data_IF_370138095771
#
_entry.id   IF_370138095771
#
_cell.length_a   1.000
_cell.length_b   1.000
_cell.length_c   1.000
_cell.angle_alpha   90.00
_cell.angle_beta   90.00
_cell.angle_gamma   90.00
#
_symmetry.space_group_name_H-M   'P 1'
#
loop_
_entity.id
_entity.type
_entity.pdbx_description
1 polymer ?
#
# COMPACT_ATOMS: atom_id res chain seq x y z
N UNK A 1 -34.63 -28.83 2.61
CA UNK A 1 -32.99 -28.83 2.86
C UNK A 1 -32.72 -27.35 1.80
N UNK A 2 -32.65 -26.19 2.42
CA UNK A 2 -32.35 -25.26 1.75
C UNK A 2 -30.96 -24.98 0.94
N UNK A 3 -30.89 -24.93 -0.21
CA UNK A 3 -29.98 -24.82 -0.60
C UNK A 3 -28.98 -23.18 -0.70
N UNK A 4 -28.18 -22.83 0.22
CA UNK A 4 -27.92 -21.76 0.52
C UNK A 4 -27.05 -21.25 -0.84
N UNK A 5 -27.35 -20.64 -1.77
CA UNK A 5 -27.11 -19.70 -2.61
C UNK A 5 -25.83 -19.18 -2.15
N UNK A 6 -25.07 -19.82 -3.02
CA UNK A 6 -23.43 -18.65 -2.89
C UNK A 6 -23.64 -17.55 -4.03
N UNK A 7 -23.03 -16.32 -2.98
CA UNK A 7 -23.84 -15.14 -4.00
C UNK A 7 -22.30 -15.12 -4.83
N UNK A 8 -22.98 -14.62 -6.01
CA UNK A 8 -22.10 -14.58 -7.13
C UNK A 8 -20.99 -14.06 -6.98
N UNK A 9 -20.84 -12.87 -6.14
CA UNK A 9 -19.33 -11.98 -5.53
C UNK A 9 -19.05 -13.12 -4.83
N UNK A 10 -18.64 -13.99 -4.96
CA UNK A 10 -17.86 -15.20 -4.15
C UNK A 10 -17.47 -15.95 -5.33
N UNK A 11 -17.83 -16.39 -5.86
CA UNK A 11 -16.73 -16.84 -7.19
C UNK A 11 -16.09 -16.17 -7.91
N UNK A 12 -16.71 -14.75 -8.14
CA UNK A 12 -15.35 -14.04 -9.45
C UNK A 12 -14.23 -13.61 -8.62
N UNK A 13 -13.63 -14.02 -7.33
CA UNK A 13 -12.52 -13.86 -6.79
C UNK A 13 -12.23 -12.46 -6.53
N UNK A 14 -12.77 -11.33 -6.73
CA UNK A 14 -12.79 -9.89 -6.67
C UNK A 14 -13.79 -9.12 -6.21
N UNK A 15 -13.88 -8.72 -5.70
CA UNK A 15 -15.26 -7.39 -5.06
C UNK A 15 -15.27 -5.87 -5.25
N UNK A 16 -15.40 -6.20 -6.47
CA UNK A 16 -15.17 -4.31 -7.08
C UNK A 16 -15.64 -2.87 -5.68
N UNK A 17 -16.57 -3.20 -4.96
CA UNK A 17 -16.57 -2.42 -4.01
C UNK A 17 -15.58 -2.18 -2.80
N UNK A 18 -14.42 -3.33 -2.54
CA UNK A 18 -13.96 -3.28 -1.53
C UNK A 18 -12.44 -2.37 -2.55
N UNK A 19 -12.03 -3.06 -3.74
CA UNK A 19 -11.11 -2.04 -4.77
C UNK A 19 -11.06 -0.82 -4.79
N UNK A 20 -12.73 0.13 -5.46
CA UNK A 20 -13.00 0.89 -5.12
C UNK A 20 -13.07 1.73 -3.39
N UNK A 21 -12.91 1.06 -2.43
CA UNK A 21 -12.66 1.93 -1.01
C UNK A 21 -11.64 1.70 -0.63
N UNK A 22 -10.72 0.96 -1.18
CA UNK A 22 -9.07 0.72 -0.99
C UNK A 22 -8.13 2.09 -2.04
N UNK A 23 -9.13 2.73 -3.14
CA UNK A 23 -8.91 3.31 -3.60
C UNK A 23 -8.37 4.31 -3.32
N UNK A 24 -9.89 4.57 -2.52
CA UNK A 24 -10.47 6.07 -1.94
C UNK A 24 -9.52 6.47 -0.86
N UNK A 25 -9.17 5.05 0.11
CA UNK A 25 -8.25 5.29 0.86
C UNK A 25 -6.64 5.80 0.66
N UNK A 26 -6.54 5.24 -0.36
CA UNK A 26 -4.92 5.60 -1.39
C UNK A 26 -4.90 6.86 -1.55
N UNK A 27 -6.11 7.44 -2.39
CA UNK A 27 -5.80 9.27 -2.49
C UNK A 27 -6.36 9.79 -1.47
N UNK A 28 -6.97 9.57 -0.10
CA UNK A 28 -6.73 10.18 1.39
C UNK A 28 -5.25 10.26 1.76
N UNK A 29 -4.76 9.22 1.41
CA UNK A 29 -3.19 9.18 2.12
C UNK A 29 -2.11 9.96 1.18
N UNK A 30 -2.34 9.94 -0.09
CA UNK A 30 -1.89 10.47 -1.28
C UNK A 30 -2.45 12.14 -0.98
N UNK A 31 -3.19 12.49 -1.32
CA UNK A 31 -3.85 13.67 -0.50
C UNK A 31 -3.09 14.51 0.44
N UNK A 32 -3.07 13.54 1.52
CA UNK A 32 -2.39 14.08 2.89
C UNK A 32 -0.79 14.35 2.73
N UNK A 33 0.09 13.34 2.05
CA UNK A 33 1.35 13.82 1.74
C UNK A 33 1.76 14.44 0.69
N UNK A 34 0.77 14.76 -0.35
CA UNK A 34 0.83 15.96 -1.13
C UNK A 34 0.81 17.37 -0.72
N UNK A 35 -0.42 17.06 0.44
CA UNK A 35 -0.44 18.51 1.05
C UNK A 35 0.93 18.96 2.10
N UNK A 36 1.66 17.77 2.36
CA UNK A 36 3.03 18.17 3.32
C UNK A 36 4.07 18.59 2.77
N UNK A 37 4.13 17.74 1.18
CA UNK A 37 5.20 18.26 0.16
C UNK A 37 6.09 19.86 0.36
N UNK A 38 7.01 20.32 0.75
CA UNK A 38 7.18 21.64 0.33
C UNK A 38 7.35 21.88 -1.32
N UNK A 39 6.80 22.91 -1.66
CA UNK A 39 6.84 23.56 -2.94
C UNK A 39 5.15 22.64 -3.47
N UNK A 40 4.36 22.15 -2.93
CA UNK A 40 3.06 21.50 -3.53
C UNK A 40 2.14 22.25 -3.98
N UNK A 41 1.60 22.50 -5.19
CA UNK A 41 0.07 23.24 -5.58
C UNK A 41 -1.17 22.76 -5.07
N UNK A 42 -0.74 22.04 -3.86
CA UNK A 42 -2.24 21.71 -3.23
C UNK A 42 -2.34 22.54 -1.94
N UNK A 43 -3.73 23.05 -1.80
CA UNK A 43 -3.30 23.90 -0.66
C UNK A 43 -3.54 23.02 0.62
N UNK A 44 -2.15 23.65 1.46
CA UNK A 44 -2.12 23.00 2.96
C UNK A 44 -3.57 22.66 3.56
N UNK A 45 -4.02 21.72 3.71
CA UNK A 45 -5.24 21.71 4.52
C UNK A 45 -4.98 21.41 6.12
N UNK A 46 -3.87 21.50 6.44
CA UNK A 46 -3.48 21.49 8.17
C UNK A 46 -3.68 20.33 8.47
N UNK A 47 -3.99 20.55 9.92
CA UNK A 47 -4.48 18.65 10.59
C UNK A 47 -5.32 18.49 9.92
N UNK A 48 -6.37 18.44 8.97
CA UNK A 48 -7.24 18.00 8.18
C UNK A 48 -6.94 17.01 7.33
N UNK A 49 -5.49 17.17 6.28
CA UNK A 49 -4.74 16.65 5.92
C UNK A 49 -4.25 15.15 6.29
N UNK A 50 -3.89 15.33 7.76
CA UNK A 50 -3.53 14.48 8.76
C UNK A 50 -4.05 13.57 9.12
N UNK A 51 -5.56 13.76 9.51
CA UNK A 51 -6.01 13.14 9.98
C UNK A 51 -7.04 12.13 8.73
N UNK A 52 -7.06 12.80 7.68
CA UNK A 52 -7.45 11.97 6.48
C UNK A 52 -6.14 11.39 6.03
N UNK A 53 -5.13 11.16 6.31
CA UNK A 53 -4.30 10.17 5.82
C UNK A 53 -4.12 9.07 7.35
N UNK A 54 -4.11 9.54 7.84
CA UNK A 54 -4.27 8.00 8.98
C UNK A 54 -5.35 7.60 8.54
N UNK A 55 -6.15 8.25 8.55
CA UNK A 55 -7.81 7.11 8.38
C UNK A 55 -7.37 6.40 7.38
N UNK A 56 -7.50 7.07 6.01
CA UNK A 56 -7.08 6.34 4.78
C UNK A 56 -5.93 5.45 4.68
N UNK A 57 -4.86 5.10 5.59
CA UNK A 57 -3.99 4.08 5.92
C UNK A 57 -4.55 2.99 6.96
N UNK A 58 -5.62 3.62 8.19
CA UNK A 58 -6.14 1.95 8.78
C UNK A 58 -7.06 1.60 7.91
N UNK A 59 -7.99 2.12 6.86
CA UNK A 59 -9.25 1.74 6.16
C UNK A 59 -8.29 0.72 5.11
N UNK A 60 -7.40 1.07 4.42
CA UNK A 60 -6.37 0.21 3.39
C UNK A 60 -5.99 -0.88 4.10
N UNK A 61 -5.25 -0.75 5.11
CA UNK A 61 -4.94 -1.96 5.71
C UNK A 61 -5.80 -2.99 5.98
N UNK A 62 -7.32 -2.30 7.03
CA UNK A 62 -7.91 -3.58 7.21
C UNK A 62 -9.15 -4.04 6.04
N UNK A 63 -8.99 -3.58 5.20
CA UNK A 63 -9.53 -4.04 4.12
C UNK A 63 -9.05 -4.36 2.78
N UNK A 64 -7.58 -4.67 2.96
CA UNK A 64 -6.57 -5.64 2.52
C UNK A 64 -6.42 -6.84 3.09
N UNK A 65 -6.47 -7.05 4.65
CA UNK A 65 -6.27 -7.84 5.35
C UNK A 65 -7.13 -8.75 5.12
N UNK A 66 -8.35 -8.19 4.87
CA UNK A 66 -9.83 -8.69 4.69
C UNK A 66 -9.93 -9.52 3.72
N UNK A 67 -9.65 -8.93 2.45
CA UNK A 67 -9.56 -9.48 1.22
C UNK A 67 -8.48 -10.65 1.11
N UNK A 68 -7.46 -10.07 1.34
CA UNK A 68 -6.27 -11.26 1.43
C UNK A 68 -7.07 -12.76 2.05
N UNK A 69 -7.48 -12.63 3.34
CA UNK A 69 -7.83 -13.91 4.35
C UNK A 69 -8.82 -14.57 3.74
N UNK A 70 -9.84 -13.25 2.82
CA UNK A 70 -10.90 -14.13 2.02
C UNK A 70 -10.39 -15.22 0.83
N UNK A 71 -9.45 -14.05 0.10
CA UNK A 71 -8.94 -15.29 -1.51
C UNK A 71 -8.13 -16.84 -0.46
N UNK A 72 -7.24 -16.68 0.48
CA UNK A 72 -6.71 -17.81 0.62
C UNK A 72 -7.74 -19.00 1.15
N UNK A 73 -8.92 -18.37 2.26
CA UNK A 73 -9.79 -19.40 2.36
C UNK A 73 -10.72 -19.77 1.09
N UNK A 74 -11.18 -19.31 -0.31
CA UNK A 74 -11.59 -19.42 -1.30
C UNK A 74 -10.06 -20.52 -2.28
N UNK A 75 -9.20 -20.20 -1.79
CA UNK A 75 -8.17 -21.27 -2.57
C UNK A 75 -8.22 -22.24 -1.72
N UNK A 76 -8.09 -22.62 -0.38
CA UNK A 76 -8.46 -23.59 0.06
C UNK A 76 -9.61 -24.60 0.13
N UNK A 77 -11.27 -23.40 0.07
CA UNK A 77 -12.27 -24.23 -0.21
C UNK A 77 -12.04 -24.79 -1.54
N UNK A 78 -11.42 -24.01 -2.93
CA UNK A 78 -11.46 -24.73 -4.23
C UNK A 78 -10.70 -25.89 -3.71
N UNK A 79 -9.15 -26.34 -3.50
CA UNK A 79 -7.98 -26.83 -3.87
C UNK A 79 -7.38 -27.52 -2.72
N UNK A 80 -8.25 -27.53 -1.50
CA UNK A 80 -7.99 -28.24 -0.33
C UNK A 80 -7.12 -27.79 0.23
N UNK A 81 -6.08 -26.85 -0.01
CA UNK A 81 -4.71 -26.86 0.40
C UNK A 81 -4.83 -25.22 0.23
N UNK A 82 -3.42 -25.00 0.90
CA UNK A 82 -2.81 -23.36 0.53
C UNK A 82 -1.66 -23.39 -0.26
N UNK A 83 -1.99 -23.00 -1.06
CA UNK A 83 0.12 -22.71 -1.98
C UNK A 83 0.15 -21.18 -0.97
N UNK A 84 1.11 -21.32 -0.49
CA UNK A 84 1.49 -20.14 0.15
C UNK A 84 2.50 -19.54 -0.14
N UNK A 85 3.37 -20.23 -0.91
CA UNK A 85 4.82 -19.64 -1.91
C UNK A 85 3.66 -18.91 -3.18
N UNK A 86 2.95 -19.48 -3.97
CA UNK A 86 2.42 -19.26 -4.88
C UNK A 86 1.98 -17.70 -4.70
N UNK A 87 1.35 -17.50 -3.20
CA UNK A 87 0.85 -16.59 -2.59
C UNK A 87 1.46 -15.05 -2.60
N UNK A 88 2.92 -15.67 -2.23
CA UNK A 88 3.54 -14.93 -1.81
C UNK A 88 4.45 -14.33 -3.19
N UNK A 89 4.83 -15.37 -3.97
CA UNK A 89 5.09 -14.96 -5.18
C UNK A 89 4.61 -13.86 -6.34
N UNK A 90 3.13 -13.85 -6.20
CA UNK A 90 2.05 -13.13 -6.75
C UNK A 90 2.26 -11.84 -6.28
N UNK A 91 2.57 -11.62 -4.63
CA UNK A 91 2.42 -10.32 -4.16
C UNK A 91 4.00 -9.74 -4.19
N UNK A 92 5.15 -10.35 -4.43
CA UNK A 92 6.57 -9.85 -4.97
C UNK A 92 6.37 -9.39 -5.97
N UNK A 93 5.51 -9.93 -7.00
CA UNK A 93 6.35 -9.88 -8.47
C UNK A 93 4.88 -8.28 -8.35
N UNK A 94 3.98 -7.78 -7.70
CA UNK A 94 3.22 -6.97 -7.65
C UNK A 94 4.17 -5.25 -7.08
N UNK A 95 4.56 -5.62 -5.83
CA UNK A 95 5.08 -4.61 -5.06
C UNK A 95 6.41 -4.61 -5.56
N UNK A 96 7.66 -5.62 -6.23
CA UNK A 96 8.83 -5.40 -6.51
C UNK A 96 8.65 -4.13 -7.58
N UNK A 97 8.43 -4.18 -8.68
CA UNK A 97 8.41 -3.55 -9.69
C UNK A 97 7.79 -1.95 -9.08
N UNK A 98 6.78 -1.75 -8.57
CA UNK A 98 6.67 -0.36 -7.47
C UNK A 98 8.13 0.26 -6.90
N UNK A 99 8.43 -0.87 -6.07
CA UNK A 99 9.79 -0.54 -5.12
C UNK A 99 11.04 0.01 -6.17
N UNK A 100 11.43 -1.04 -7.28
CA UNK A 100 12.27 -0.73 -8.17
C UNK A 100 12.12 0.52 -8.65
N UNK A 101 11.02 0.97 -9.10
CA UNK A 101 10.90 2.67 -9.90
C UNK A 101 11.23 3.99 -9.09
N UNK A 102 10.45 3.39 -7.03
CA UNK A 102 10.53 4.38 -6.09
C UNK A 102 12.16 4.35 -6.87
N UNK A 103 12.82 3.38 -6.25
CA UNK A 103 14.56 3.42 -6.05
C UNK A 103 15.03 4.11 -7.40
N UNK A 104 14.18 4.13 -8.36
CA UNK A 104 15.19 4.88 -10.30
C UNK A 104 14.62 6.34 -9.80
N UNK A 105 13.13 6.92 -9.27
CA UNK A 105 13.25 8.19 -9.34
C UNK A 105 14.37 8.89 -8.14
N UNK A 106 14.05 7.92 -6.96
CA UNK A 106 15.41 8.86 -6.32
C UNK A 106 16.99 8.93 -6.80
N UNK A 107 17.13 8.09 -7.82
CA UNK A 107 18.47 7.90 -8.14
C UNK A 107 18.82 8.63 -9.42
N UNK A 108 17.41 9.31 -10.36
CA UNK A 108 17.54 10.28 -11.22
C UNK A 108 17.29 11.58 -10.81
N UNK A 109 16.66 11.76 -9.09
CA UNK A 109 16.89 12.87 -8.77
C UNK A 109 17.84 13.34 -8.26
N UNK A 110 18.80 12.79 -8.02
CA UNK A 110 20.38 12.85 -7.09
C UNK A 110 20.87 12.99 -8.29
N UNK A 111 20.97 12.16 -9.08
CA UNK A 111 21.47 12.47 -10.49
C UNK A 111 21.50 14.23 -11.42
N UNK A 112 20.23 14.38 -11.37
CA UNK A 112 19.88 15.61 -11.31
C UNK A 112 20.50 16.58 -10.61
N UNK A 113 20.80 16.55 -9.41
CA UNK A 113 21.38 17.78 -8.46
C UNK A 113 19.57 18.10 -7.33
N UNK A 114 18.66 17.56 -7.72
CA UNK A 114 17.48 18.07 -6.98
C UNK A 114 17.79 17.46 -5.90
N UNK A 115 18.13 16.08 -5.48
CA UNK A 115 18.33 15.39 -4.06
C UNK A 115 19.42 15.21 -4.04
N UNK A 116 20.26 15.62 -2.58
CA UNK A 116 21.45 15.70 -1.90
C UNK A 116 21.30 14.43 -0.77
N UNK A 117 21.04 12.81 -1.57
CA UNK A 117 20.69 12.00 -0.28
C UNK A 117 22.10 11.50 -0.42
N UNK A 118 22.59 11.37 1.13
CA UNK A 118 23.67 10.80 1.68
C UNK A 118 24.02 9.49 1.25
N UNK A 119 25.12 9.02 1.39
CA UNK A 119 25.20 7.70 1.54
C UNK A 119 24.94 6.50 2.51
N UNK A 120 24.70 7.29 3.83
CA UNK A 120 24.11 7.13 4.85
C UNK A 120 22.65 6.97 4.99
N UNK A 121 21.85 7.76 4.05
CA UNK A 121 20.90 7.75 3.99
C UNK A 121 20.13 6.65 2.82
N UNK A 122 20.62 5.92 2.21
CA UNK A 122 21.09 5.02 1.21
C UNK A 122 20.30 3.94 1.89
N UNK A 123 21.81 3.46 2.96
CA UNK A 123 22.04 2.45 3.87
C UNK A 123 20.53 2.62 4.32
N UNK A 124 20.32 3.57 4.92
CA UNK A 124 19.11 3.71 5.95
C UNK A 124 17.64 3.65 5.11
N UNK A 125 17.37 3.83 4.26
CA UNK A 125 16.77 3.40 3.13
C UNK A 125 16.23 1.94 2.74
N UNK A 126 17.62 1.71 2.54
CA UNK A 126 17.58 -0.61 2.46
C UNK A 126 17.13 -0.94 3.42
N UNK A 127 17.61 -0.05 5.16
CA UNK A 127 17.32 -1.10 6.12
C UNK A 127 16.24 -1.00 7.15
N UNK A 128 15.29 0.54 6.64
CA UNK A 128 13.76 1.28 6.95
C UNK A 128 14.52 1.90 8.47
N UNK A 129 16.00 1.99 8.61
CA UNK A 129 16.51 2.53 10.08
C UNK A 129 15.93 4.08 10.52
N UNK A 130 15.99 4.70 8.96
CA UNK A 130 15.23 6.12 8.83
C UNK A 130 14.13 6.28 9.79
N UNK A 131 13.20 5.10 9.88
CA UNK A 131 12.01 5.02 10.40
C UNK A 131 12.47 5.13 12.14
N UNK A 132 12.97 4.63 12.55
CA UNK A 132 13.64 4.59 14.02
C UNK A 132 14.63 5.95 14.77
N UNK A 133 15.22 6.17 13.79
CA UNK A 133 16.09 7.94 13.87
C UNK A 133 15.61 8.60 14.04
N UNK A 134 14.38 8.97 13.02
CA UNK A 134 13.65 10.21 13.22
C UNK A 134 12.66 10.74 14.34
N UNK A 135 13.14 10.20 15.79
CA UNK A 135 12.04 10.80 16.57
C UNK A 135 12.95 11.02 17.54
N UNK A 136 13.99 11.52 18.16
CA UNK A 136 14.41 12.66 19.51
C UNK A 136 13.33 13.49 19.61
N UNK A 137 12.30 13.27 20.15
CA UNK A 137 11.25 13.76 21.12
C UNK A 137 11.10 15.02 20.48
#
# INVERSE_FOLDING_TARGET
>A
MASRQRPTWLDRGRIPSLDGLRAIAILLVLFAHGSQTHGSPIPGYGSLALFTGSIGVEIFFVLSGFLITLLMLREIDRTGRLDVKAFYWRRILRIVPAYIAYLFVLATLQWLGAAQIRPGEWIAGLTYTVNFLSNPH
#
